data_IF_924246782122
#
_entry.id   IF_924246782122
#
_cell.length_a   1.000
_cell.length_b   1.000
_cell.length_c   1.000
_cell.angle_alpha   90.00
_cell.angle_beta   90.00
_cell.angle_gamma   90.00
#
_symmetry.space_group_name_H-M   'P 1'
#
loop_
_entity.id
_entity.type
_entity.pdbx_description
1 polymer ?
#
# COMPACT_ATOMS: atom_id res chain seq x y z
N UNK A 1 -0.35 -0.98 54.73
CA UNK A 1 0.23 0.66 54.34
C UNK A 1 0.77 -0.18 53.24
N UNK A 2 0.37 0.25 51.90
CA UNK A 2 1.76 0.09 50.70
C UNK A 2 2.18 0.31 50.03
N UNK A 3 3.61 0.98 50.44
CA UNK A 3 4.97 1.86 49.83
C UNK A 3 4.43 2.06 48.88
N UNK A 4 5.37 3.45 48.80
CA UNK A 4 4.93 4.52 47.63
C UNK A 4 5.71 3.83 46.21
N UNK A 5 6.85 3.08 46.34
CA UNK A 5 7.70 1.65 45.94
C UNK A 5 6.86 0.76 44.92
N UNK A 6 6.26 0.17 46.18
CA UNK A 6 5.15 -1.16 45.70
C UNK A 6 3.77 -0.25 44.43
N UNK A 7 3.39 0.94 44.74
CA UNK A 7 2.16 1.70 44.40
C UNK A 7 3.04 1.79 42.55
N UNK A 8 4.26 2.37 42.88
CA UNK A 8 4.93 2.56 41.51
C UNK A 8 5.36 1.19 40.68
N UNK A 9 5.69 0.09 41.34
CA UNK A 9 5.36 -1.48 40.65
C UNK A 9 4.78 -1.64 40.04
N UNK A 10 3.32 -1.58 41.02
CA UNK A 10 2.13 -2.38 40.34
C UNK A 10 1.36 -1.65 39.02
N UNK A 11 1.86 0.39 39.09
CA UNK A 11 1.32 1.07 38.12
C UNK A 11 1.99 0.51 37.00
N UNK A 12 3.08 0.17 36.45
CA UNK A 12 4.33 -0.28 36.07
C UNK A 12 3.76 -1.32 35.33
N UNK A 13 3.50 -2.45 36.01
CA UNK A 13 3.49 -3.82 35.89
C UNK A 13 1.53 -3.98 34.75
N UNK A 14 0.77 -3.02 35.48
CA UNK A 14 -0.68 -2.46 35.04
C UNK A 14 -0.45 -1.77 33.73
N UNK A 15 0.28 -1.26 33.70
CA UNK A 15 0.58 -0.53 32.49
C UNK A 15 1.31 -1.24 31.30
N UNK A 16 2.07 -2.30 31.64
CA UNK A 16 2.72 -2.64 30.67
C UNK A 16 1.85 -3.77 30.14
N UNK A 17 0.97 -4.61 31.18
CA UNK A 17 -0.19 -5.32 30.52
C UNK A 17 -0.99 -4.88 29.39
N UNK A 18 -1.54 -3.55 30.48
CA UNK A 18 -2.45 -2.72 29.30
C UNK A 18 -1.81 -2.29 27.82
N UNK A 19 -0.58 -2.29 27.98
CA UNK A 19 0.04 -2.16 26.34
C UNK A 19 -0.01 -3.33 25.83
N UNK A 20 0.90 -4.38 26.17
CA UNK A 20 0.71 -5.83 26.00
C UNK A 20 -0.37 -6.54 25.21
N UNK A 21 -1.59 -5.86 25.86
CA UNK A 21 -3.08 -6.38 25.41
C UNK A 21 -3.46 -5.29 24.09
N UNK A 22 -2.67 -4.23 24.24
CA UNK A 22 -3.11 -3.08 22.67
C UNK A 22 -2.18 -3.73 21.89
N UNK A 23 -0.83 -3.65 22.33
CA UNK A 23 -0.17 -3.94 21.09
C UNK A 23 0.22 -5.63 20.11
N UNK A 24 -0.54 -6.49 21.35
CA UNK A 24 -0.48 -7.45 20.45
C UNK A 24 -1.92 -8.09 19.22
N UNK A 25 -3.21 -7.37 19.57
CA UNK A 25 -3.82 -7.63 18.50
C UNK A 25 -3.61 -6.71 17.88
N UNK A 26 -2.97 -5.76 17.27
CA UNK A 26 -2.34 -4.76 16.23
C UNK A 26 -1.16 -5.53 15.36
N UNK A 27 -0.14 -6.66 16.36
CA UNK A 27 0.66 -7.06 16.15
C UNK A 27 0.42 -8.53 15.08
N UNK A 28 -1.14 -8.73 15.77
CA UNK A 28 -1.22 -10.01 14.98
C UNK A 28 -2.11 -9.65 13.49
N UNK A 29 -2.70 -8.92 13.81
CA UNK A 29 -3.32 -8.07 12.66
C UNK A 29 -1.80 -8.03 11.02
N UNK A 30 -1.00 -7.17 11.59
CA UNK A 30 -0.03 -7.52 10.82
C UNK A 30 0.66 -8.75 10.38
N UNK A 31 0.47 -9.34 11.36
CA UNK A 31 1.30 -11.05 11.06
C UNK A 31 0.49 -11.75 10.60
N UNK A 32 -1.16 -12.30 10.67
CA UNK A 32 -1.70 -12.92 9.81
C UNK A 32 -2.12 -11.83 8.13
N UNK A 33 -1.77 -10.85 8.29
CA UNK A 33 -2.30 -10.17 6.59
C UNK A 33 -0.81 -10.61 6.05
N UNK A 34 0.22 -11.14 6.91
CA UNK A 34 1.34 -11.23 6.20
C UNK A 34 1.59 -13.02 5.04
N UNK A 35 0.54 -13.34 6.44
CA UNK A 35 0.44 -14.83 6.51
C UNK A 35 -0.51 -15.14 5.25
N UNK A 36 -1.57 -14.50 5.10
CA UNK A 36 -2.41 -14.37 4.11
C UNK A 36 -2.13 -13.98 3.10
N UNK A 37 -1.21 -12.82 2.78
CA UNK A 37 -0.76 -12.37 0.97
C UNK A 37 0.40 -13.41 0.77
N UNK A 38 0.70 -14.13 1.57
CA UNK A 38 1.97 -14.97 0.95
C UNK A 38 1.57 -16.31 0.71
N UNK A 39 -0.01 -16.59 1.15
CA UNK A 39 -0.94 -17.93 1.08
C UNK A 39 -1.53 -17.44 -0.44
N UNK A 40 -2.10 -15.83 -0.60
CA UNK A 40 -3.02 -15.73 -1.90
C UNK A 40 -1.80 -15.31 -3.10
N UNK A 41 -0.67 -15.30 -2.53
CA UNK A 41 0.39 -14.96 -4.03
C UNK A 41 0.64 -16.55 -4.13
N UNK A 42 0.86 -17.54 -3.43
CA UNK A 42 0.99 -18.86 -3.38
C UNK A 42 0.32 -19.15 -4.41
N UNK A 43 -1.08 -19.39 -4.31
CA UNK A 43 -2.44 -19.69 -4.84
C UNK A 43 -2.72 -19.00 -5.96
N UNK A 44 -1.87 -18.04 -6.33
CA UNK A 44 -2.84 -17.21 -7.27
C UNK A 44 -2.52 -17.77 -8.50
N UNK A 45 -3.13 -17.10 -9.30
CA UNK A 45 -2.87 -17.87 -11.26
C UNK A 45 -3.15 -16.36 -11.56
N UNK A 46 -1.79 -16.28 -12.44
CA UNK A 46 -1.61 -14.62 -12.48
C UNK A 46 -2.64 -14.87 -14.66
N UNK A 47 -3.44 -13.90 -14.69
CA UNK A 47 -4.49 -13.52 -15.74
C UNK A 47 -4.25 -13.03 -16.94
N UNK A 48 -2.76 -12.22 -16.99
CA UNK A 48 -2.01 -11.92 -18.16
C UNK A 48 -0.57 -11.41 -17.90
N UNK A 49 0.18 -11.14 -18.56
CA UNK A 49 1.52 -10.45 -18.55
C UNK A 49 1.26 -8.99 -18.27
N UNK A 50 2.30 -8.26 -17.16
CA UNK A 50 2.31 -6.84 -17.49
C UNK A 50 2.86 -6.55 -18.77
N UNK A 51 2.27 -5.15 -18.97
CA UNK A 51 2.05 -4.41 -20.13
C UNK A 51 3.29 -3.65 -20.65
N UNK A 52 4.20 -3.56 -21.07
CA UNK A 52 5.26 -2.65 -21.69
C UNK A 52 4.72 -0.66 -20.73
N UNK A 53 3.14 -0.62 -20.86
CA UNK A 53 3.21 0.51 -20.68
C UNK A 53 3.01 0.97 -19.11
N UNK A 54 2.54 -0.49 -18.28
CA UNK A 54 2.14 -0.66 -17.02
C UNK A 54 3.66 -0.68 -16.62
N UNK A 55 4.42 -1.10 -17.02
CA UNK A 55 5.65 -1.49 -16.55
C UNK A 55 6.65 0.53 -16.43
N UNK A 56 6.10 0.94 -17.77
CA UNK A 56 6.72 1.98 -17.66
C UNK A 56 6.53 2.71 -16.77
N UNK A 57 5.20 2.98 -16.34
CA UNK A 57 4.37 3.65 -15.30
C UNK A 57 4.77 3.19 -14.05
N UNK A 58 4.70 2.02 -13.39
CA UNK A 58 5.41 1.62 -12.22
C UNK A 58 6.79 1.90 -12.32
N UNK A 59 7.53 2.09 -13.04
CA UNK A 59 9.38 2.64 -12.83
C UNK A 59 9.16 4.40 -12.86
N UNK A 60 8.43 4.86 -13.54
CA UNK A 60 7.93 6.32 -13.22
C UNK A 60 7.74 6.42 -11.69
N UNK A 61 6.78 6.35 -11.01
CA UNK A 61 6.56 6.02 -9.95
C UNK A 61 7.22 5.24 -9.23
N UNK A 62 8.17 4.38 -9.54
CA UNK A 62 9.06 3.75 -8.36
C UNK A 62 10.08 4.41 -8.72
N UNK A 63 10.28 5.79 -9.36
CA UNK A 63 11.78 6.96 -9.83
C UNK A 63 11.57 8.09 -9.54
N UNK A 64 11.12 8.86 -10.33
CA UNK A 64 11.04 9.81 -10.75
C UNK A 64 10.40 10.63 -9.60
N UNK A 65 8.90 9.71 -9.72
CA UNK A 65 7.56 10.35 -9.03
C UNK A 65 8.13 10.50 -7.21
N UNK A 66 9.17 9.71 -6.67
CA UNK A 66 9.51 10.00 -5.39
C UNK A 66 9.10 11.47 -5.15
N UNK A 67 9.87 12.59 -6.02
CA UNK A 67 9.73 13.62 -5.68
C UNK A 67 8.54 14.44 -5.18
N UNK A 68 7.41 14.19 -5.97
CA UNK A 68 5.95 14.25 -5.77
C UNK A 68 5.37 13.55 -4.59
N UNK A 69 5.76 12.53 -3.83
CA UNK A 69 5.45 11.66 -2.96
C UNK A 69 4.96 12.90 -1.47
N UNK A 70 6.31 13.21 -1.46
CA UNK A 70 6.33 14.23 -0.38
C UNK A 70 5.24 15.38 -0.43
N UNK A 71 5.05 15.72 -1.36
CA UNK A 71 3.94 16.94 -1.54
C UNK A 71 2.55 16.83 -1.53
N UNK A 72 2.53 15.55 -2.33
CA UNK A 72 0.78 15.28 -2.13
C UNK A 72 0.30 14.54 -1.30
N UNK A 73 1.02 14.47 -0.09
CA UNK A 73 0.43 13.84 1.46
C UNK A 73 0.39 12.04 0.91
N UNK A 74 1.36 11.66 0.28
CA UNK A 74 1.32 10.17 -0.12
C UNK A 74 2.01 9.16 0.33
N UNK A 75 1.68 8.21 -0.15
CA UNK A 75 2.17 6.92 0.26
C UNK A 75 3.41 6.52 -0.30
N UNK A 76 4.53 6.59 0.43
CA UNK A 76 5.48 5.54 -0.15
C UNK A 76 5.91 4.99 -0.90
N UNK A 77 5.88 4.22 -2.04
CA UNK A 77 5.80 2.95 -2.57
C UNK A 77 6.91 2.61 -2.33
N UNK A 78 7.11 1.25 -1.59
CA UNK A 78 7.71 0.70 -1.06
C UNK A 78 9.02 0.12 -2.64
N UNK A 79 9.63 1.48 -2.99
CA UNK A 79 10.78 1.94 -4.31
C UNK A 79 11.76 0.72 -4.01
N UNK A 80 12.11 0.17 -3.09
CA UNK A 80 13.07 -1.17 -2.87
C UNK A 80 12.55 -2.39 -2.97
N UNK A 81 11.39 -2.83 -3.68
CA UNK A 81 10.50 -3.60 -3.94
C UNK A 81 10.53 -3.58 -5.36
N UNK A 82 9.96 -2.56 -5.76
CA UNK A 82 9.28 -2.68 -7.46
C UNK A 82 10.62 -3.30 -8.36
N UNK A 83 11.58 -3.20 -8.24
CA UNK A 83 12.94 -3.73 -9.09
C UNK A 83 12.55 -4.88 -9.26
N UNK A 84 11.47 -6.18 -8.44
CA UNK A 84 11.38 -7.29 -8.80
C UNK A 84 9.70 -7.71 -9.41
N UNK A 85 8.88 -6.44 -9.44
CA UNK A 85 7.71 -6.32 -10.14
C UNK A 85 8.04 -5.85 -11.64
N UNK A 86 9.11 -5.01 -12.35
CA UNK A 86 9.47 -4.68 -13.18
C UNK A 86 10.13 -5.42 -14.38
N UNK A 87 10.47 -7.19 -13.74
CA UNK A 87 10.92 -7.46 -14.85
C UNK A 87 10.29 -8.36 -15.98
N UNK A 88 10.73 -8.89 -17.11
CA UNK A 88 9.84 -9.29 -18.15
C UNK A 88 8.90 -10.24 -18.06
N UNK A 89 9.06 -11.26 -16.98
CA UNK A 89 8.13 -11.98 -15.97
C UNK A 89 7.33 -11.86 -15.00
N UNK A 90 7.25 -10.01 -15.10
CA UNK A 90 6.03 -9.70 -14.00
C UNK A 90 4.70 -9.72 -14.61
N UNK A 91 3.83 -10.94 -13.98
CA UNK A 91 2.38 -11.40 -14.22
C UNK A 91 1.29 -10.81 -13.32
N UNK A 92 0.09 -10.41 -13.91
CA UNK A 92 -0.73 -9.95 -13.10
C UNK A 92 -1.99 -10.53 -12.96
N UNK A 93 -1.95 -10.44 -11.76
CA UNK A 93 -3.68 -11.28 -10.85
C UNK A 93 -4.36 -10.52 -10.58
N UNK A 94 -5.76 -11.05 -10.73
CA UNK A 94 -7.10 -10.28 -10.47
C UNK A 94 -7.17 -10.51 -8.87
N UNK A 95 -7.61 -10.16 -8.07
CA UNK A 95 -8.47 -10.05 -6.53
C UNK A 95 -9.86 -9.60 -6.91
N UNK A 96 -10.53 -9.81 -5.89
CA UNK A 96 -11.91 -9.94 -5.77
C UNK A 96 -12.56 -9.75 -4.52
N UNK A 97 -13.56 -8.62 -4.17
CA UNK A 97 -14.23 -8.86 -3.58
C UNK A 97 -13.99 -7.00 -2.59
N UNK A 98 -13.97 -7.18 -1.41
CA UNK A 98 -14.20 -5.67 -0.70
C UNK A 98 -12.57 -5.38 -0.66
N UNK A 99 -12.63 -3.84 -1.30
CA UNK A 99 -11.32 -3.22 -1.03
C UNK A 99 -11.44 -2.37 0.41
N UNK A 100 -11.06 -3.23 1.47
CA UNK A 100 -10.76 -2.59 2.73
C UNK A 100 -9.59 -1.35 3.06
N UNK A 101 -9.43 -0.28 3.79
CA UNK A 101 -8.74 0.52 4.80
C UNK A 101 -8.22 -0.24 5.48
N UNK A 102 -6.51 -0.68 5.27
CA UNK A 102 -5.84 -1.49 6.45
C UNK A 102 -4.70 -0.50 7.14
N UNK A 103 -4.79 -0.81 8.64
CA UNK A 103 -3.73 -0.09 9.25
C UNK A 103 -4.17 1.07 9.99
N UNK A 104 -3.39 2.08 10.18
CA UNK A 104 -3.63 3.36 11.10
C UNK A 104 -3.72 4.20 9.82
N UNK A 105 -5.30 4.54 9.36
CA UNK A 105 -5.32 6.17 9.00
C UNK A 105 -5.38 7.22 9.76
N UNK A 106 -4.24 7.49 10.11
CA UNK A 106 -3.85 8.68 11.03
C UNK A 106 -2.49 9.58 10.38
N UNK A 107 -2.84 10.26 9.78
CA UNK A 107 -1.95 11.70 9.56
C UNK A 107 -2.06 12.32 8.14
N UNK A 108 -2.79 13.67 7.75
CA UNK A 108 -2.89 13.85 6.55
C UNK A 108 -0.76 13.87 5.79
N UNK A 109 -0.31 13.09 4.70
CA UNK A 109 1.00 12.71 4.44
C UNK A 109 1.03 11.27 5.11
N UNK A 110 0.28 10.68 5.55
CA UNK A 110 0.35 9.54 5.80
C UNK A 110 -0.12 7.99 4.85
N UNK A 111 1.11 6.97 5.43
CA UNK A 111 0.79 5.86 3.84
C UNK A 111 -0.86 5.63 4.38
N UNK A 112 -1.37 5.19 2.91
CA UNK A 112 -2.99 4.52 3.29
C UNK A 112 -2.64 3.09 2.82
N UNK A 113 -2.71 2.16 3.78
CA UNK A 113 -2.42 0.36 3.17
C UNK A 113 -4.03 0.02 2.86
N UNK A 114 -4.14 -0.75 1.52
CA UNK A 114 -5.57 -1.54 1.46
C UNK A 114 -4.91 -2.89 1.45
N UNK A 115 -6.49 -3.69 1.92
CA UNK A 115 -6.75 -4.88 1.73
C UNK A 115 -7.82 -5.53 1.08
N UNK A 116 -7.28 -6.54 0.22
CA UNK A 116 -8.52 -7.40 -0.55
C UNK A 116 -8.44 -8.62 -0.25
N UNK A 117 -9.09 -9.71 -0.21
CA UNK A 117 -8.93 -11.16 0.05
C UNK A 117 -8.03 -11.63 0.89
N UNK A 118 -7.39 -10.46 2.15
CA UNK A 118 -6.86 -10.70 2.87
C UNK A 118 -5.14 -10.91 2.32
N UNK A 119 -5.30 -10.47 0.93
CA UNK A 119 -3.64 -9.43 0.72
C UNK A 119 -3.19 -8.01 1.32
N UNK A 120 -2.07 -7.83 0.85
CA UNK A 120 -2.12 -6.08 1.49
C UNK A 120 -1.66 -6.05 -0.15
N UNK A 121 -2.64 -4.66 -0.24
CA UNK A 121 -2.17 -4.19 -1.45
C UNK A 121 -2.08 -2.37 -1.13
N UNK A 122 -1.17 -1.83 -2.09
CA UNK A 122 -1.31 -0.73 -2.68
C UNK A 122 -1.75 -0.10 -3.80
N UNK A 123 -2.41 0.99 -3.29
CA UNK A 123 -2.85 1.92 -4.54
C UNK A 123 -2.14 3.30 -4.59
N UNK A 124 -1.24 3.73 -5.74
CA UNK A 124 -0.73 4.86 -6.65
C UNK A 124 -2.10 5.70 -6.67
N UNK A 125 -2.82 6.63 -6.02
CA UNK A 125 -2.41 7.64 -5.76
C UNK A 125 -3.93 8.26 -6.38
N UNK A 126 -5.30 7.70 -6.25
CA UNK A 126 -6.62 8.77 -6.40
C UNK A 126 -7.67 8.25 -5.84
N UNK A 127 -8.48 8.94 -4.98
CA UNK A 127 -9.70 9.18 -4.24
C UNK A 127 -10.13 7.65 -3.95
N UNK A 128 -9.87 7.00 -2.78
CA UNK A 128 -9.93 5.88 -2.51
C UNK A 128 -11.51 5.55 -2.84
N UNK A 129 -12.55 6.84 -2.46
CA UNK A 129 -14.17 6.74 -2.22
C UNK A 129 -14.23 5.74 -3.40
N UNK A 130 -14.03 5.77 -4.68
CA UNK A 130 -14.59 5.16 -5.72
C UNK A 130 -14.60 3.66 -6.25
N UNK A 131 -13.92 3.16 -5.22
CA UNK A 131 -13.06 1.73 -5.27
C UNK A 131 -13.75 1.26 -3.55
N UNK A 132 -14.55 1.81 -3.02
CA UNK A 132 -14.75 1.21 -1.62
C UNK A 132 -16.00 0.01 -1.95
N UNK A 133 -16.86 -0.14 -2.97
CA UNK A 133 -17.34 -1.12 -3.24
C UNK A 133 -17.66 -2.62 -2.48
N UNK A 134 -18.43 -3.28 -2.45
CA UNK A 134 -18.46 -4.42 -1.68
C UNK A 134 -17.62 -5.54 -2.97
N UNK A 135 -18.27 -4.90 -4.15
CA UNK A 135 -17.65 -6.30 -5.06
C UNK A 135 -16.60 -5.31 -5.94
N UNK A 136 -15.14 -5.37 -5.56
CA UNK A 136 -14.20 -4.78 -6.37
C UNK A 136 -13.66 -5.85 -7.05
N UNK A 137 -12.95 -5.21 -8.41
CA UNK A 137 -12.31 -6.48 -9.76
C UNK A 137 -10.85 -5.78 -9.39
N UNK A 138 -9.89 -5.74 -8.79
CA UNK A 138 -8.85 -5.29 -8.84
C UNK A 138 -7.71 -5.91 -9.18
N UNK A 139 -6.79 -5.74 -10.63
CA UNK A 139 -5.73 -6.19 -11.26
C UNK A 139 -4.58 -5.58 -10.51
N UNK A 140 -3.78 -6.59 -9.86
CA UNK A 140 -2.29 -6.27 -9.23
C UNK A 140 -1.10 -6.76 -9.59
N UNK A 141 -0.25 -6.43 -9.67
CA UNK A 141 1.35 -6.65 -9.82
C UNK A 141 2.02 -7.01 -7.99
N UNK A 142 2.31 -8.32 -7.77
CA UNK A 142 2.75 -9.06 -6.69
C UNK A 142 4.48 -8.63 -6.71
N UNK A 143 4.54 -7.56 -5.36
CA UNK A 143 5.62 -7.12 -5.28
C UNK A 143 6.74 -7.58 -4.41
N UNK A 144 7.03 -8.75 -3.88
CA UNK A 144 7.13 -9.25 -2.81
C UNK A 144 6.40 -10.02 -2.12
N UNK A 145 6.11 -9.12 -0.77
CA UNK A 145 4.68 -9.41 -0.23
C UNK A 145 3.45 -8.59 -0.39
N UNK A 146 3.59 -7.48 -1.37
CA UNK A 146 2.45 -6.81 -0.95
C UNK A 146 1.95 -6.70 -2.70
N UNK A 147 0.80 -6.07 -3.01
CA UNK A 147 0.33 -5.89 -4.48
C UNK A 147 0.38 -4.79 -4.88
N UNK A 148 0.32 -4.49 -6.08
CA UNK A 148 0.19 -2.88 -6.04
C UNK A 148 -0.32 -3.03 -7.29
N UNK A 149 -1.82 -1.93 -6.80
CA UNK A 149 -2.80 -2.25 -7.97
C UNK A 149 -2.50 -1.30 -9.51
N UNK A 150 -3.05 -2.16 -10.51
CA UNK A 150 -2.73 -1.26 -11.63
C UNK A 150 -4.13 -0.83 -12.27
N UNK A 151 -5.27 -2.02 -12.36
CA UNK A 151 -6.51 -1.55 -12.31
C UNK A 151 -7.42 -1.17 -11.43
N UNK A 152 -8.23 -0.84 -10.91
CA UNK A 152 -9.67 -1.22 -10.53
C UNK A 152 -10.77 -1.15 -10.81
N UNK A 153 -11.74 -1.57 -11.23
CA UNK A 153 -13.01 -1.91 -11.66
C UNK A 153 -13.12 -1.07 -12.92
N UNK A 154 -11.87 -1.00 -13.82
CA UNK A 154 -11.89 -0.39 -15.39
C UNK A 154 -12.07 1.08 -14.79
N UNK A 155 -11.99 1.45 -13.79
CA UNK A 155 -12.01 3.06 -13.43
C UNK A 155 -11.22 3.62 -13.33
N UNK A 156 -10.29 2.94 -12.45
CA UNK A 156 -8.84 3.53 -11.94
C UNK A 156 -7.71 2.22 -12.86
N UNK A 157 -6.69 3.65 -13.41
CA UNK A 157 -5.75 2.55 -14.35
C UNK A 157 -4.15 3.48 -13.71
N UNK A 158 -3.40 2.60 -12.99
CA UNK A 158 -2.25 3.38 -13.24
C UNK A 158 -1.23 4.27 -14.09
N UNK A 159 -1.28 3.87 -15.54
CA UNK A 159 -1.38 4.22 -16.61
C UNK A 159 -2.06 5.64 -16.35
N UNK A 160 -2.74 5.95 -16.34
CA UNK A 160 -3.48 7.26 -16.90
C UNK A 160 -2.87 8.30 -15.46
N UNK A 161 -2.51 6.94 -14.08
CA UNK A 161 -1.83 8.38 -12.56
C UNK A 161 -0.49 8.93 -13.14
N UNK A 162 0.27 7.42 -13.68
CA UNK A 162 1.77 7.78 -14.01
C UNK A 162 1.41 9.37 -14.98
N UNK A 163 0.37 9.33 -16.05
CA UNK A 163 0.55 10.16 -17.45
C UNK A 163 0.20 11.36 -16.84
N UNK A 164 -1.02 11.57 -15.91
CA UNK A 164 -1.35 13.04 -15.18
C UNK A 164 -0.09 13.50 -14.51
N UNK A 165 0.99 12.40 -13.69
CA UNK A 165 1.67 12.85 -12.74
C UNK A 165 3.02 13.37 -13.67
N UNK A 166 3.32 12.89 -15.12
CA UNK A 166 4.34 13.13 -15.85
C UNK A 166 4.08 14.19 -16.27
N UNK A 167 2.87 14.95 -17.11
CA UNK A 167 2.55 16.27 -17.18
C UNK A 167 2.68 16.98 -15.97
N UNK A 168 2.40 17.26 -14.80
CA UNK A 168 2.50 17.76 -13.82
C UNK A 168 4.01 18.08 -13.21
N UNK A 169 4.69 16.44 -13.46
CA UNK A 169 6.59 16.76 -13.60
C UNK A 169 7.34 17.65 -14.97
N UNK A 170 6.41 17.35 -15.86
CA UNK A 170 7.31 18.51 -16.79
C UNK A 170 6.77 19.85 -16.81
N UNK A 171 5.58 20.28 -16.45
CA UNK A 171 4.97 21.93 -16.52
C UNK A 171 6.03 22.29 -15.27
N UNK A 172 6.11 21.55 -14.36
CA UNK A 172 7.25 22.47 -13.17
C UNK A 172 9.12 22.40 -13.64
N UNK A 173 9.22 21.40 -14.28
CA UNK A 173 10.69 21.69 -14.63
C UNK A 173 10.42 22.51 -15.75
N UNK A 174 9.63 23.14 -16.76
CA UNK A 174 9.61 24.67 -17.77
C UNK A 174 9.15 25.76 -17.09
N UNK A 175 8.77 26.00 -15.68
CA UNK A 175 8.15 26.78 -14.60
C UNK A 175 9.72 27.93 -14.49
N UNK A 176 9.44 28.98 -14.60
CA UNK A 176 10.18 30.13 -14.08
C UNK A 176 11.62 29.94 -13.43
N UNK A 177 12.56 29.58 -13.34
CA UNK A 177 13.98 29.40 -12.39
C UNK A 177 13.53 30.66 -11.84
N UNK A 178 13.24 30.79 -10.43
CA UNK A 178 13.53 32.26 -9.54
C UNK A 178 14.71 31.81 -8.82
#
# INVERSE_FOLDING_TARGET
MISKSDLEGLLILGFGVIVLLKVTPIAWEYFSLALTTRSVIRNAVPVRQLSDEERAALAFLGGPARFYVDWVGVTQLPLHKLATAQGAKAAVYQLRGPLGGWGYQMHPGGEVHYAIQGAEVFMPLEDITVCTTKDNIVEVVFCKKIGVILTCNNQYSIVDTSDKWQILFQSRKDGPSS
#
